data_IF_856447036684
#
_entry.id   IF_856447036684
#
_cell.length_a   1.000
_cell.length_b   1.000
_cell.length_c   1.000
_cell.angle_alpha   90.00
_cell.angle_beta   90.00
_cell.angle_gamma   90.00
#
_symmetry.space_group_name_H-M   'P 1'
#
loop_
_entity.id
_entity.type
_entity.pdbx_description
1 polymer ?
#
# COMPACT_ATOMS: atom_id res chain seq x y z
N UNK A 1 2.45 8.82 25.70
CA UNK A 1 3.13 9.10 24.64
C UNK A 1 4.32 9.52 25.16
N UNK A 2 5.84 9.80 24.60
CA UNK A 2 6.58 10.65 25.26
C UNK A 2 6.76 11.94 24.16
N UNK A 3 6.97 13.04 25.12
CA UNK A 3 7.51 13.99 24.75
C UNK A 3 8.77 14.10 24.29
N UNK A 4 9.36 14.65 22.79
CA UNK A 4 10.45 15.08 22.20
C UNK A 4 10.39 16.45 21.75
N UNK A 5 11.23 17.18 22.37
CA UNK A 5 11.66 18.04 21.50
C UNK A 5 13.07 18.05 20.40
N UNK A 6 12.56 18.35 19.26
CA UNK A 6 13.70 18.46 17.82
C UNK A 6 14.04 19.39 17.37
N UNK A 7 15.38 19.91 16.83
CA UNK A 7 15.28 21.56 16.22
C UNK A 7 15.25 20.76 14.78
N UNK A 8 14.88 21.55 14.34
CA UNK A 8 14.33 21.37 12.53
C UNK A 8 15.34 22.67 11.87
N UNK A 9 15.48 22.46 10.68
CA UNK A 9 16.19 23.87 10.40
C UNK A 9 14.60 24.45 9.88
N UNK A 10 14.81 26.06 9.43
CA UNK A 10 13.60 26.85 9.80
C UNK A 10 13.23 26.68 8.47
N UNK A 11 13.74 26.50 6.81
CA UNK A 11 12.53 25.72 5.53
C UNK A 11 11.80 24.18 6.08
N UNK A 12 12.32 24.02 6.97
CA UNK A 12 11.32 22.47 7.08
C UNK A 12 10.32 22.45 8.00
N UNK A 13 10.77 23.44 9.01
CA UNK A 13 9.67 24.54 9.78
C UNK A 13 8.89 24.84 9.35
N UNK A 14 8.96 25.78 8.33
CA UNK A 14 7.45 26.24 7.38
C UNK A 14 7.52 25.74 6.48
N UNK A 15 7.87 24.41 6.25
CA UNK A 15 6.90 23.12 5.46
C UNK A 15 6.43 22.54 6.21
N UNK A 16 6.34 22.00 7.28
CA UNK A 16 5.67 21.11 8.42
C UNK A 16 4.27 22.46 8.90
N UNK A 17 4.92 23.67 9.33
CA UNK A 17 3.36 24.35 9.64
C UNK A 17 2.35 24.64 8.30
N UNK A 18 2.49 24.92 7.30
CA UNK A 18 2.01 24.99 5.80
C UNK A 18 1.14 23.78 5.73
N UNK A 19 2.03 22.89 6.23
CA UNK A 19 1.37 21.30 5.99
C UNK A 19 0.18 20.98 6.81
N UNK A 20 0.36 21.41 8.08
CA UNK A 20 -0.79 21.42 9.28
C UNK A 20 -1.75 22.33 9.17
N UNK A 21 -1.47 23.64 8.66
CA UNK A 21 -2.72 24.68 7.99
C UNK A 21 -3.63 23.78 6.95
N UNK A 22 -2.49 22.97 6.15
CA UNK A 22 -3.15 22.43 4.51
C UNK A 22 -4.24 21.68 5.02
N UNK A 23 -3.77 20.60 6.38
CA UNK A 23 -4.67 19.42 6.90
C UNK A 23 -5.43 19.63 7.64
N UNK A 24 -5.48 20.57 8.59
CA UNK A 24 -6.40 21.04 9.70
C UNK A 24 -5.58 20.09 10.93
N UNK A 25 -4.66 19.74 11.10
CA UNK A 25 -3.58 19.05 12.03
C UNK A 25 -2.76 19.38 12.29
N UNK A 26 -2.96 19.18 13.64
CA UNK A 26 -1.74 19.10 14.21
C UNK A 26 -0.45 18.98 13.81
N UNK A 27 1.25 20.04 13.75
CA UNK A 27 2.05 19.57 14.16
C UNK A 27 2.71 17.79 13.70
N UNK A 28 2.53 18.05 15.30
CA UNK A 28 2.88 16.58 15.88
C UNK A 28 1.54 15.34 15.53
N UNK A 29 0.63 15.49 15.12
CA UNK A 29 0.33 14.54 14.39
C UNK A 29 0.89 13.86 12.90
N UNK A 30 1.37 14.83 12.37
CA UNK A 30 2.22 15.14 10.91
C UNK A 30 3.74 14.74 10.96
N UNK A 31 3.98 15.23 12.17
CA UNK A 31 5.63 14.60 12.09
C UNK A 31 5.36 13.30 12.83
N UNK A 32 4.45 12.62 13.95
CA UNK A 32 4.47 11.34 14.17
C UNK A 32 4.39 9.80 12.63
N UNK A 33 3.15 10.58 12.16
CA UNK A 33 2.90 9.65 10.57
C UNK A 33 3.90 9.74 10.03
N UNK A 34 4.70 10.61 9.75
CA UNK A 34 6.24 10.98 8.90
C UNK A 34 7.32 10.17 9.65
N UNK A 35 6.86 9.87 11.00
CA UNK A 35 8.35 9.00 11.95
C UNK A 35 8.09 7.92 11.40
N UNK A 36 6.45 7.76 11.66
CA UNK A 36 6.18 6.04 11.73
C UNK A 36 6.33 5.23 10.40
N UNK A 37 6.27 6.07 9.00
CA UNK A 37 6.17 5.71 8.04
C UNK A 37 7.56 5.45 7.54
N UNK A 38 8.87 6.47 8.19
CA UNK A 38 9.83 6.30 7.97
C UNK A 38 10.75 5.19 8.32
N UNK A 39 10.50 4.94 9.80
CA UNK A 39 10.72 4.08 10.83
C UNK A 39 10.34 2.75 10.07
N UNK A 40 8.95 2.84 9.59
CA UNK A 40 8.24 1.29 9.43
C UNK A 40 7.56 1.39 10.80
N UNK A 41 7.23 1.47 12.02
CA UNK A 41 6.64 1.74 13.40
C UNK A 41 5.44 1.90 12.92
N UNK A 42 4.32 1.09 13.38
CA UNK A 42 3.02 1.53 13.37
C UNK A 42 2.37 0.92 12.26
N UNK A 43 2.43 0.36 11.66
CA UNK A 43 1.85 -0.68 10.78
C UNK A 43 1.64 -2.07 11.29
N UNK A 44 0.71 -1.71 12.39
CA UNK A 44 -0.01 -2.66 13.38
C UNK A 44 -1.85 -2.40 12.77
N UNK A 45 -2.17 -2.00 11.33
CA UNK A 45 -3.51 -2.09 11.12
C UNK A 45 -3.63 -1.65 9.56
N UNK A 46 -2.74 -1.33 8.94
CA UNK A 46 -2.72 -0.99 7.46
C UNK A 46 -1.96 -2.35 6.49
N UNK A 47 -3.07 -2.94 5.77
CA UNK A 47 -2.51 -3.86 5.17
C UNK A 47 -1.52 -3.61 4.56
N UNK A 48 -0.18 -4.43 4.75
CA UNK A 48 0.82 -4.44 3.84
C UNK A 48 0.34 -4.40 2.32
N UNK A 49 0.76 -3.30 1.60
CA UNK A 49 0.47 -4.04 0.01
C UNK A 49 1.98 -4.70 -0.06
N UNK A 50 1.42 -5.97 -0.70
CA UNK A 50 1.67 -7.42 -1.19
C UNK A 50 2.37 -6.79 -2.73
N UNK A 51 3.25 -6.79 -3.13
CA UNK A 51 3.97 -6.47 -4.44
C UNK A 51 3.55 -7.36 -4.96
N UNK A 52 2.56 -7.76 -5.18
CA UNK A 52 2.28 -9.14 -5.90
C UNK A 52 0.71 -9.52 -5.72
N UNK A 53 0.11 -8.45 -4.86
CA UNK A 53 -1.27 -8.47 -5.34
C UNK A 53 -1.68 -7.69 -6.28
N UNK A 54 -2.57 -8.07 -7.33
CA UNK A 54 -3.06 -8.13 -9.03
C UNK A 54 -2.07 -7.00 -9.89
N UNK A 55 -1.05 -8.08 -9.67
CA UNK A 55 -0.02 -8.26 -10.64
C UNK A 55 -0.67 -8.97 -12.51
N UNK A 56 -1.67 -9.75 -12.54
CA UNK A 56 -2.33 -9.95 -13.19
C UNK A 56 -3.94 -10.20 -13.59
N UNK A 57 -4.65 -8.94 -14.48
CA UNK A 57 -6.19 -9.23 -14.38
C UNK A 57 -6.27 -9.98 -15.47
N UNK A 58 -7.03 -11.48 -15.40
CA UNK A 58 -7.44 -11.97 -16.70
C UNK A 58 -8.88 -11.52 -16.99
N UNK A 59 -9.02 -10.80 -16.65
CA UNK A 59 -10.79 -10.16 -17.37
C UNK A 59 -11.49 -11.09 -17.38
N UNK A 60 -11.69 -12.42 -16.27
CA UNK A 60 -12.33 -13.53 -15.64
C UNK A 60 -12.74 -13.46 -14.72
N UNK A 61 -13.73 -13.29 -13.63
CA UNK A 61 -14.51 -13.14 -12.50
C UNK A 61 -14.31 -14.99 -12.13
N UNK A 62 -14.48 -15.76 -12.86
CA UNK A 62 -14.99 -16.73 -12.77
C UNK A 62 -14.29 -17.70 -12.58
N UNK A 63 -12.45 -17.49 -12.86
CA UNK A 63 -11.24 -18.17 -13.11
C UNK A 63 -10.60 -19.02 -12.00
N UNK A 64 -10.89 -18.53 -10.77
CA UNK A 64 -10.94 -19.53 -9.57
C UNK A 64 -12.03 -21.25 -9.21
N UNK A 65 -13.63 -20.27 -9.78
CA UNK A 65 -14.51 -21.40 -9.84
C UNK A 65 -14.70 -22.33 -10.91
N UNK A 66 -14.61 -21.77 -12.05
CA UNK A 66 -14.14 -23.11 -13.19
C UNK A 66 -12.78 -23.30 -13.95
N UNK A 67 -11.89 -23.69 -12.89
CA UNK A 67 -10.37 -23.90 -12.96
C UNK A 67 -10.60 -25.46 -13.51
N UNK A 68 -11.05 -26.23 -13.05
CA UNK A 68 -10.47 -27.47 -13.41
C UNK A 68 -11.67 -27.42 -15.05
N UNK A 69 -12.43 -26.89 -15.59
CA UNK A 69 -12.88 -26.81 -16.96
C UNK A 69 -12.23 -25.84 -17.58
N UNK A 70 -11.26 -24.72 -17.24
CA UNK A 70 -10.82 -24.32 -18.38
C UNK A 70 -9.56 -25.10 -18.58
N UNK A 71 -8.44 -25.71 -17.56
CA UNK A 71 -7.48 -26.56 -17.53
C UNK A 71 -7.71 -28.02 -18.61
N UNK A 72 -9.03 -28.10 -18.46
CA UNK A 72 -9.07 -29.42 -19.39
C UNK A 72 -9.80 -29.21 -21.02
N UNK A 73 -10.22 -27.83 -21.26
CA UNK A 73 -10.60 -27.30 -22.25
C UNK A 73 -9.10 -26.88 -23.40
N UNK A 74 -8.39 -26.53 -22.13
CA UNK A 74 -6.82 -26.28 -22.71
C UNK A 74 -5.97 -27.42 -22.95
N UNK A 75 -5.95 -28.11 -22.23
CA UNK A 75 -5.02 -29.61 -22.62
C UNK A 75 -5.62 -30.01 -23.75
N UNK A 76 -6.88 -30.03 -23.75
CA UNK A 76 -8.00 -30.90 -24.74
C UNK A 76 -7.71 -30.37 -26.38
N UNK A 77 -7.39 -28.92 -26.29
CA UNK A 77 -7.09 -28.21 -27.02
C UNK A 77 -5.32 -28.96 -27.53
N UNK A 78 -4.71 -28.83 -26.77
CA UNK A 78 -3.20 -28.56 -26.62
C UNK A 78 -2.50 -30.71 -27.39
N UNK A 79 -3.71 -31.27 -27.04
CA UNK A 79 -3.22 -32.45 -27.49
C UNK A 79 -3.87 -32.62 -29.01
N UNK A 80 -4.91 -31.92 -29.41
CA UNK A 80 -5.69 -31.65 -30.64
C UNK A 80 -4.52 -31.00 -31.64
N UNK A 81 -3.91 -30.40 -31.01
CA UNK A 81 -2.84 -29.75 -32.06
C UNK A 81 -1.20 -30.32 -32.17
N UNK A 82 -1.18 -31.99 -31.85
CA UNK A 82 -0.32 -32.67 -31.79
C UNK A 82 -1.02 -33.92 -32.52
#
# INVERSE_FOLDING_TARGET
MRRTTISLPDDLADALDRESRRRAQPASAIAREALSAYLGVGRSGERRELPFVALGHSGRRNTARDMEELLQRAWASDARDR
#
